data_IF_382708662357
#
_entry.id   IF_382708662357
#
_cell.length_a   1.000
_cell.length_b   1.000
_cell.length_c   1.000
_cell.angle_alpha   90.00
_cell.angle_beta   90.00
_cell.angle_gamma   90.00
#
_symmetry.space_group_name_H-M   'P 1'
#
loop_
_entity.id
_entity.type
_entity.pdbx_description
1 polymer ?
#
# COMPACT_ATOMS: atom_id res chain seq x y z
N UNK A 1 -3.53 -16.03 13.76
CA UNK A 1 -2.41 -17.38 14.39
C UNK A 1 -1.22 -16.87 13.47
N UNK A 2 -0.20 -17.24 14.20
CA UNK A 2 1.28 -16.78 13.46
C UNK A 2 1.51 -17.49 11.74
N UNK A 3 0.84 -18.78 11.62
CA UNK A 3 0.82 -19.05 10.31
C UNK A 3 0.53 -18.77 9.33
N UNK A 4 -0.84 -17.92 9.59
CA UNK A 4 -1.56 -17.63 8.82
C UNK A 4 -1.03 -16.11 8.04
N UNK A 5 -0.53 -15.49 9.20
CA UNK A 5 0.36 -14.44 8.36
C UNK A 5 1.71 -14.47 8.09
N UNK A 6 2.58 -15.29 8.49
CA UNK A 6 3.89 -16.20 7.61
C UNK A 6 3.46 -16.54 6.29
N UNK A 7 2.68 -17.99 6.12
CA UNK A 7 2.28 -18.03 4.82
C UNK A 7 1.31 -17.01 3.79
N UNK A 8 0.73 -16.50 4.25
CA UNK A 8 0.44 -14.79 3.42
C UNK A 8 1.42 -13.94 3.15
N UNK A 9 2.73 -14.36 3.57
CA UNK A 9 3.86 -13.60 3.56
C UNK A 9 4.85 -14.38 2.58
N UNK A 10 4.45 -15.20 2.03
CA UNK A 10 5.45 -16.52 1.87
C UNK A 10 6.15 -17.28 2.52
N UNK A 11 6.51 -16.78 3.75
CA UNK A 11 7.45 -17.24 4.51
C UNK A 11 6.64 -18.98 5.28
N UNK A 12 8.12 -19.69 5.25
CA UNK A 12 7.36 -21.35 6.12
C UNK A 12 7.72 -20.85 7.77
N UNK A 13 6.64 -21.24 8.19
CA UNK A 13 6.15 -21.11 9.80
C UNK A 13 6.76 -22.37 10.45
N UNK A 14 7.69 -22.41 11.40
CA UNK A 14 7.73 -23.59 12.28
C UNK A 14 7.73 -23.04 13.73
N UNK A 15 7.44 -24.07 14.50
CA UNK A 15 7.07 -24.19 16.00
C UNK A 15 7.95 -25.00 16.94
N UNK A 16 8.84 -24.57 17.45
CA UNK A 16 9.69 -25.46 18.59
C UNK A 16 8.65 -25.35 19.97
N UNK A 17 8.23 -26.13 20.49
CA UNK A 17 7.33 -25.94 21.88
C UNK A 17 8.42 -26.31 22.98
N UNK A 18 9.77 -26.63 23.25
CA UNK A 18 10.79 -26.70 23.54
C UNK A 18 11.28 -25.29 24.16
N UNK A 19 11.42 -24.29 23.50
CA UNK A 19 12.24 -23.42 23.74
C UNK A 19 10.86 -22.47 23.46
N UNK A 20 9.74 -22.71 22.97
CA UNK A 20 8.14 -21.65 23.02
C UNK A 20 8.95 -20.35 22.34
N UNK A 21 9.18 -21.00 21.02
CA UNK A 21 9.45 -19.73 20.35
C UNK A 21 8.63 -20.37 18.49
N UNK A 22 8.20 -19.28 18.05
CA UNK A 22 7.63 -19.67 16.58
C UNK A 22 8.88 -18.69 15.61
N UNK A 23 9.26 -19.47 14.45
CA UNK A 23 10.43 -19.36 13.70
C UNK A 23 10.00 -19.28 12.59
N UNK A 24 10.04 -18.14 11.50
CA UNK A 24 9.21 -17.61 10.06
C UNK A 24 10.78 -17.46 9.03
N UNK A 25 11.05 -18.41 8.25
CA UNK A 25 11.35 -18.15 7.25
C UNK A 25 11.54 -17.88 6.03
N UNK A 26 12.26 -17.35 5.53
CA UNK A 26 11.77 -16.72 3.98
C UNK A 26 12.59 -16.27 3.21
N UNK A 27 13.44 -16.80 2.34
CA UNK A 27 14.75 -16.54 1.56
C UNK A 27 15.83 -16.38 2.64
N UNK A 28 16.76 -15.26 2.68
CA UNK A 28 17.68 -14.96 3.52
C UNK A 28 17.46 -14.15 4.91
N UNK A 29 16.27 -14.31 4.77
CA UNK A 29 15.40 -13.66 6.17
C UNK A 29 15.32 -14.60 7.00
N UNK A 30 15.45 -14.57 8.92
CA UNK A 30 15.07 -15.11 9.62
C UNK A 30 14.62 -14.43 10.80
N UNK A 31 13.45 -14.59 10.92
CA UNK A 31 12.22 -14.12 12.21
C UNK A 31 12.47 -14.99 13.35
N UNK A 32 12.95 -14.81 14.68
CA UNK A 32 12.11 -15.43 15.89
C UNK A 32 11.84 -14.59 16.83
N UNK A 33 10.22 -15.25 17.26
CA UNK A 33 9.21 -14.99 18.17
C UNK A 33 9.25 -15.70 19.28
N UNK A 34 9.42 -15.19 20.58
CA UNK A 34 9.38 -15.83 21.69
C UNK A 34 7.63 -15.45 22.32
N UNK A 35 7.13 -16.83 23.18
CA UNK A 35 5.85 -16.54 23.88
C UNK A 35 6.48 -15.98 24.53
N UNK A 36 5.20 -14.57 25.29
CA UNK A 36 5.68 -14.53 26.61
C UNK A 36 6.83 -13.09 26.62
N UNK A 37 7.29 -12.55 25.09
CA UNK A 37 8.25 -11.68 25.57
C UNK A 37 8.27 -10.99 24.23
N UNK A 38 8.44 -9.68 24.57
CA UNK A 38 8.67 -8.48 24.26
C UNK A 38 9.86 -8.43 22.61
N UNK A 39 11.19 -9.17 23.58
CA UNK A 39 12.33 -9.17 22.56
C UNK A 39 11.70 -10.37 21.38
N UNK A 40 12.11 -9.78 20.26
CA UNK A 40 12.31 -10.92 19.28
C UNK A 40 13.83 -11.00 18.28
N UNK A 41 14.09 -11.70 17.04
CA UNK A 41 15.40 -11.27 16.45
C UNK A 41 14.97 -11.62 15.30
N UNK A 42 15.81 -11.01 13.93
CA UNK A 42 15.96 -11.21 12.91
C UNK A 42 16.94 -11.10 12.35
N UNK A 43 17.10 -12.04 11.73
CA UNK A 43 18.64 -12.46 11.23
C UNK A 43 19.79 -12.38 12.48
N UNK A 44 19.34 -12.92 13.66
CA UNK A 44 20.42 -13.01 14.89
C UNK A 44 20.24 -11.66 15.45
N UNK A 45 19.76 -10.68 15.28
CA UNK A 45 19.90 -9.69 15.75
C UNK A 45 18.43 -9.19 16.46
N UNK A 46 18.67 -8.72 18.07
CA UNK A 46 17.58 -8.29 18.82
C UNK A 46 17.13 -7.42 18.83
N UNK A 47 15.51 -7.76 18.69
CA UNK A 47 15.10 -6.74 18.59
C UNK A 47 13.44 -5.85 19.72
N UNK A 48 12.86 -5.12 19.85
CA UNK A 48 11.78 -4.99 20.74
C UNK A 48 10.84 -4.43 20.30
N UNK A 49 9.68 -5.27 20.51
CA UNK A 49 7.63 -4.97 20.67
C UNK A 49 7.34 -4.40 21.35
N UNK A 50 6.55 -3.59 20.92
CA UNK A 50 5.34 -3.23 22.20
C UNK A 50 4.83 -3.57 22.61
N UNK A 51 4.20 -5.19 22.19
CA UNK A 51 3.28 -5.80 22.88
C UNK A 51 4.09 -7.54 22.96
N UNK A 52 3.47 -8.19 22.87
CA UNK A 52 4.14 -9.97 23.02
C UNK A 52 3.40 -10.79 21.91
N UNK A 53 4.60 -11.49 21.86
CA UNK A 53 3.37 -13.05 21.17
C UNK A 53 3.00 -13.83 22.14
N UNK A 54 1.85 -14.32 22.11
CA UNK A 54 0.76 -15.04 22.76
C UNK A 54 0.58 -16.54 22.38
N UNK A 55 0.23 -17.34 22.97
CA UNK A 55 -0.01 -19.04 23.06
C UNK A 55 -1.60 -19.07 23.70
N UNK A 56 -2.26 -18.84 22.90
CA UNK A 56 -3.89 -19.24 23.36
C UNK A 56 -4.40 -20.42 23.11
N UNK A 57 -4.84 -21.32 23.77
CA UNK A 57 -5.65 -22.16 22.48
C UNK A 57 -5.04 -22.75 21.79
N UNK A 58 -3.18 -22.70 22.42
CA UNK A 58 -2.71 -24.20 21.77
C UNK A 58 -2.67 -23.74 20.17
N UNK A 59 -3.03 -22.20 19.82
CA UNK A 59 -2.46 -21.47 18.79
C UNK A 59 -1.50 -20.25 19.08
N UNK A 60 -0.55 -19.79 18.17
CA UNK A 60 0.08 -19.17 18.48
C UNK A 60 -0.06 -17.73 18.03
N UNK A 61 -0.27 -16.08 18.75
CA UNK A 61 -0.63 -15.57 18.01
C UNK A 61 0.31 -14.19 18.31
N UNK A 62 0.52 -13.55 16.57
CA UNK A 62 2.32 -12.68 16.91
C UNK A 62 1.42 -11.66 16.58
N UNK A 63 2.31 -10.18 16.94
CA UNK A 63 1.79 -8.94 16.23
C UNK A 63 2.18 -9.15 14.75
N UNK A 64 1.04 -8.45 14.06
CA UNK A 64 1.44 -9.12 12.78
C UNK A 64 2.45 -7.86 12.16
N UNK A 65 2.49 -6.76 12.66
CA UNK A 65 3.30 -5.39 12.23
C UNK A 65 4.58 -6.11 11.95
N UNK A 66 5.33 -6.87 13.10
CA UNK A 66 6.75 -6.97 13.61
C UNK A 66 7.07 -8.24 12.43
N UNK A 67 6.00 -9.23 12.21
CA UNK A 67 6.42 -10.38 11.41
C UNK A 67 6.42 -9.79 10.07
N UNK A 68 5.50 -8.83 9.52
CA UNK A 68 5.48 -7.86 7.98
C UNK A 68 6.48 -7.59 7.78
N UNK A 69 6.83 -6.24 8.69
CA UNK A 69 8.48 -5.69 8.76
C UNK A 69 9.56 -6.47 8.79
N UNK A 70 9.82 -6.97 9.86
CA UNK A 70 10.71 -8.03 9.33
C UNK A 70 11.08 -8.85 8.00
N UNK A 71 10.00 -8.99 6.94
CA UNK A 71 10.36 -9.00 5.76
C UNK A 71 10.16 -8.24 4.95
N UNK A 72 10.54 -7.20 5.62
CA UNK A 72 10.16 -6.16 4.36
C UNK A 72 9.41 -5.57 3.82
N UNK A 73 7.70 -5.61 4.83
CA UNK A 73 6.15 -4.83 4.72
C UNK A 73 6.16 -3.91 4.88
N UNK A 74 5.55 -3.21 4.45
CA UNK A 74 4.87 -1.71 5.08
C UNK A 74 3.78 -2.09 5.87
N UNK A 75 3.44 -2.02 7.26
CA UNK A 75 1.81 -2.42 7.85
C UNK A 75 1.22 -0.89 8.18
N UNK A 76 0.01 -0.72 7.73
CA UNK A 76 -1.14 0.39 7.84
C UNK A 76 -2.15 -0.15 8.64
N UNK A 77 -3.05 0.67 9.39
CA UNK A 77 -4.24 0.55 10.04
C UNK A 77 -5.00 1.80 9.44
N UNK A 78 -5.98 1.43 8.96
CA UNK A 78 -7.53 2.05 8.71
C UNK A 78 -8.31 1.83 10.01
N UNK A 79 -8.13 2.81 10.81
CA UNK A 79 -9.50 2.93 12.13
C UNK A 79 -11.04 2.59 11.32
N UNK A 80 -11.25 3.65 10.91
CA UNK A 80 -12.57 3.66 10.03
C UNK A 80 -13.16 2.53 9.84
N UNK A 81 -12.98 1.47 8.80
CA UNK A 81 -12.67 0.00 8.59
C UNK A 81 -12.00 -1.34 8.88
N UNK A 82 -11.25 -0.60 10.53
CA UNK A 82 -10.95 -1.81 11.34
C UNK A 82 -10.02 -2.83 10.44
N UNK A 83 -8.90 -2.32 9.46
CA UNK A 83 -8.53 -3.19 8.54
C UNK A 83 -7.29 -2.59 8.82
N UNK A 84 -6.32 -4.23 8.95
CA UNK A 84 -4.88 -3.96 8.83
C UNK A 84 -4.47 -4.49 7.16
N UNK A 85 -3.69 -2.94 6.63
CA UNK A 85 -2.94 -3.32 5.12
C UNK A 85 -1.29 -3.69 5.53
N UNK A 86 -1.23 -4.73 5.05
CA UNK A 86 0.14 -5.06 4.78
C UNK A 86 0.49 -5.37 3.05
N UNK A 87 1.60 -4.17 3.06
CA UNK A 87 2.37 -4.30 1.81
C UNK A 87 3.60 -4.75 1.80
N UNK A 88 3.69 -5.99 0.84
CA UNK A 88 5.17 -6.48 0.41
C UNK A 88 5.79 -5.73 -0.53
N UNK A 89 6.26 -4.23 0.22
CA UNK A 89 7.61 -3.49 -0.66
C UNK A 89 8.21 -4.37 -0.35
N UNK A 90 8.35 -5.03 -1.86
CA UNK A 90 9.93 -5.52 -2.39
C UNK A 90 11.02 -3.93 -2.25
N UNK A 91 11.53 -3.73 -1.13
CA UNK A 91 12.42 -2.94 -0.45
C UNK A 91 13.52 -3.24 -1.75
N UNK A 92 14.01 -2.12 -2.07
CA UNK A 92 15.09 -1.79 -2.61
C UNK A 92 15.86 -2.36 -3.40
N UNK A 93 15.69 -2.47 -4.24
CA UNK A 93 16.10 -2.17 -5.68
C UNK A 93 15.07 -1.95 -6.76
N UNK A 94 15.21 -0.64 -7.67
CA UNK A 94 14.48 -0.84 -8.92
C UNK A 94 15.57 -1.74 -9.35
N UNK A 95 15.29 -2.83 -9.64
CA UNK A 95 15.69 -4.13 -10.71
C UNK A 95 15.05 -4.03 -11.27
N UNK A 96 14.97 -3.64 -12.27
CA UNK A 96 14.94 -3.13 -13.51
C UNK A 96 14.47 -1.38 -14.25
N UNK A 97 16.02 -0.68 -14.02
CA UNK A 97 16.15 0.89 -14.70
C UNK A 97 15.61 0.57 -16.52
N UNK A 98 14.92 -0.79 -17.01
CA UNK A 98 14.76 -0.94 -18.12
C UNK A 98 12.97 -0.53 -18.56
N UNK A 99 12.22 -0.74 -17.64
CA UNK A 99 10.98 -0.92 -17.35
C UNK A 99 9.78 -0.01 -17.28
N UNK A 100 10.28 1.33 -16.95
CA UNK A 100 9.93 2.66 -16.39
C UNK A 100 9.73 3.76 -17.99
N UNK A 101 8.29 4.15 -17.55
CA UNK A 101 8.14 5.55 -18.28
C UNK A 101 7.61 6.57 -17.64
N UNK A 102 8.09 7.51 -17.78
CA UNK A 102 8.00 9.11 -17.66
C UNK A 102 6.89 9.54 -18.08
N UNK A 103 6.09 10.43 -16.91
CA UNK A 103 4.39 10.75 -17.12
C UNK A 103 3.96 12.09 -16.34
N UNK A 104 4.35 12.70 -16.82
CA UNK A 104 4.04 14.45 -16.27
C UNK A 104 5.43 14.52 -15.21
N UNK A 105 6.83 13.96 -14.86
CA UNK A 105 7.52 13.94 -14.20
C UNK A 105 7.41 13.07 -12.87
N UNK A 106 6.55 12.08 -13.15
CA UNK A 106 6.18 10.37 -12.11
C UNK A 106 7.05 9.42 -13.14
N UNK A 107 7.22 8.64 -13.04
CA UNK A 107 8.01 6.98 -12.67
C UNK A 107 7.56 6.07 -12.23
N UNK A 108 6.66 5.73 -13.78
CA UNK A 108 5.80 4.86 -13.81
C UNK A 108 6.20 3.72 -14.32
N UNK A 109 6.21 2.70 -13.51
CA UNK A 109 6.53 1.48 -14.26
C UNK A 109 5.29 0.60 -15.47
N UNK A 110 5.99 0.06 -16.21
CA UNK A 110 5.36 -0.08 -17.39
C UNK A 110 4.27 -1.83 -17.12
N UNK A 111 4.22 -2.14 -16.34
CA UNK A 111 4.12 -4.02 -16.15
C UNK A 111 2.73 -3.27 -14.97
N UNK A 112 2.44 -2.37 -14.64
CA UNK A 112 1.25 -2.38 -14.36
C UNK A 112 -0.45 -1.56 -14.68
N UNK A 113 -1.28 -2.54 -13.81
CA UNK A 113 -2.76 -2.22 -14.23
C UNK A 113 -3.08 -0.82 -14.10
N UNK A 114 -2.69 -0.07 -13.59
CA UNK A 114 -2.95 1.54 -12.95
C UNK A 114 -2.91 2.16 -14.09
N UNK A 115 -3.38 2.81 -14.68
CA UNK A 115 -3.60 3.51 -15.97
C UNK A 115 -3.27 4.82 -15.44
N UNK A 116 -2.07 5.39 -16.18
CA UNK A 116 -0.91 6.39 -16.07
C UNK A 116 -1.08 7.41 -16.93
N UNK A 117 -1.84 8.89 -17.64
CA UNK A 117 -1.37 9.41 -18.60
C UNK A 117 -1.33 11.09 -18.55
N UNK A 118 -0.71 11.28 -19.20
CA UNK A 118 -0.05 13.11 -19.54
C UNK A 118 -1.70 13.39 -19.77
N UNK A 119 -1.49 14.62 -19.40
CA UNK A 119 -2.41 15.55 -20.06
C UNK A 119 -2.19 15.84 -21.36
N UNK A 120 -3.26 16.43 -22.08
CA UNK A 120 -3.17 17.43 -23.33
C UNK A 120 -2.37 18.29 -23.53
N UNK A 121 -2.16 18.64 -24.19
CA UNK A 121 -1.13 19.94 -24.80
C UNK A 121 -2.27 21.04 -24.08
N UNK A 122 -2.98 21.42 -24.60
CA UNK A 122 -4.84 22.26 -24.35
C UNK A 122 -5.42 21.65 -22.98
N UNK A 123 -5.38 21.02 -22.42
CA UNK A 123 -5.75 19.89 -21.15
C UNK A 123 -5.69 21.49 -19.96
N UNK A 124 -6.19 21.48 -18.75
CA UNK A 124 -5.93 22.13 -17.48
C UNK A 124 -5.12 21.41 -16.67
N UNK A 125 -4.90 19.49 -17.49
CA UNK A 125 -4.28 18.64 -16.08
C UNK A 125 -2.85 18.23 -16.59
N UNK A 126 -1.72 18.05 -16.17
CA UNK A 126 -0.74 17.70 -16.26
C UNK A 126 -0.77 15.76 -16.49
N UNK A 127 -1.36 15.53 -15.77
CA UNK A 127 -1.09 14.09 -15.37
C UNK A 127 -2.85 13.24 -15.48
N UNK A 128 -3.44 12.40 -15.44
CA UNK A 128 -4.60 11.60 -14.97
C UNK A 128 -4.01 10.01 -14.10
N UNK A 129 -4.66 9.90 -13.34
CA UNK A 129 -4.59 8.80 -12.71
C UNK A 129 -5.61 8.12 -12.78
N UNK A 130 -5.85 6.33 -13.51
CA UNK A 130 -7.48 5.92 -13.67
C UNK A 130 -6.76 4.31 -13.07
N UNK A 131 -7.92 3.86 -11.89
CA UNK A 131 -8.07 2.64 -11.24
C UNK A 131 -8.97 2.00 -11.81
N UNK A 132 -8.89 0.94 -12.49
CA UNK A 132 -10.06 -0.02 -13.51
C UNK A 132 -10.43 -1.28 -12.56
N UNK A 133 -12.02 -1.35 -12.07
CA UNK A 133 -12.23 -2.14 -11.08
C UNK A 133 -12.80 -3.70 -12.29
N UNK A 134 -13.06 -3.35 -13.43
CA UNK A 134 -12.94 -4.37 -14.32
C UNK A 134 -11.47 -5.51 -14.67
N UNK A 135 -10.23 -4.57 -14.43
CA UNK A 135 -9.07 -5.47 -14.11
C UNK A 135 -8.72 -6.25 -12.53
N UNK A 136 -7.81 -7.17 -12.98
CA UNK A 136 -7.35 -8.20 -11.98
C UNK A 136 -6.74 -7.22 -11.10
N UNK A 137 -6.53 -7.52 -9.54
CA UNK A 137 -5.63 -6.74 -8.71
C UNK A 137 -6.26 -5.37 -8.78
N UNK A 138 -7.55 -5.01 -8.39
CA UNK A 138 -7.57 -3.27 -7.80
C UNK A 138 -6.91 -3.02 -6.95
N UNK A 139 -6.45 -3.30 -5.32
CA UNK A 139 -5.82 -2.89 -4.42
C UNK A 139 -4.58 -2.91 -4.72
N UNK A 140 -4.03 -3.83 -5.87
CA UNK A 140 -2.53 -3.53 -6.12
C UNK A 140 -2.38 -1.98 -7.10
N UNK A 141 -3.51 -2.09 -7.76
CA UNK A 141 -3.64 -0.75 -8.45
C UNK A 141 -3.34 0.44 -7.61
N UNK A 142 -4.57 0.73 -6.49
CA UNK A 142 -4.56 2.02 -5.73
C UNK A 142 -2.78 1.70 -4.73
N UNK A 143 -2.54 0.94 -4.78
CA UNK A 143 -1.18 0.72 -3.94
C UNK A 143 -0.42 1.28 -4.89
N UNK A 144 -0.05 0.99 -6.13
CA UNK A 144 0.67 1.55 -7.38
C UNK A 144 0.18 3.27 -7.32
N UNK A 145 -0.72 3.57 -7.38
CA UNK A 145 -1.52 4.96 -7.20
C UNK A 145 -0.27 5.76 -6.31
N UNK A 146 -0.92 4.88 -5.15
CA UNK A 146 -0.45 5.74 -3.94
C UNK A 146 1.19 5.83 -4.16
N UNK A 147 2.10 4.67 -4.12
CA UNK A 147 3.57 4.92 -4.54
C UNK A 147 3.68 6.27 -5.22
N UNK A 148 3.16 6.08 -6.66
CA UNK A 148 3.83 7.21 -8.05
C UNK A 148 2.91 8.58 -7.40
N UNK A 149 1.96 8.50 -6.42
CA UNK A 149 1.72 10.04 -6.05
C UNK A 149 2.79 10.47 -5.04
N UNK A 150 3.22 9.51 -4.44
CA UNK A 150 4.34 10.06 -3.00
C UNK A 150 5.45 10.88 -3.70
N UNK A 151 6.18 10.35 -4.96
CA UNK A 151 7.18 11.22 -5.97
C UNK A 151 7.13 12.27 -5.72
N UNK A 152 6.26 12.98 -6.11
CA UNK A 152 5.58 14.78 -5.78
C UNK A 152 5.13 15.23 -5.16
N UNK A 153 4.22 14.71 -4.34
CA UNK A 153 2.79 15.22 -3.73
C UNK A 153 3.90 14.87 -2.27
N UNK A 154 2.68 15.81 -0.96
CA UNK A 154 3.00 15.61 0.09
C UNK A 154 2.44 14.58 0.91
N UNK A 155 2.92 13.25 1.91
CA UNK A 155 1.96 12.42 2.59
C UNK A 155 0.51 12.71 2.84
N UNK A 156 0.42 14.01 3.91
CA UNK A 156 -0.75 14.75 3.94
C UNK A 156 -1.94 14.48 3.12
N UNK A 157 -1.86 15.09 1.98
CA UNK A 157 -2.59 14.83 0.63
C UNK A 157 -2.73 14.08 0.02
N UNK A 158 -1.42 13.18 -0.16
CA UNK A 158 -1.76 11.57 -0.71
C UNK A 158 -2.55 10.52 0.01
N UNK A 159 -2.39 10.78 1.86
CA UNK A 159 -3.38 10.37 2.72
C UNK A 159 -4.99 10.63 2.73
N UNK A 160 -5.00 11.55 2.21
CA UNK A 160 -6.37 12.48 1.81
C UNK A 160 -7.40 11.58 0.80
N UNK A 161 -6.37 11.57 -0.46
CA UNK A 161 -7.01 11.37 -1.59
C UNK A 161 -6.99 9.25 -1.59
N UNK A 162 -5.48 8.57 -1.17
CA UNK A 162 -5.85 7.37 -1.05
C UNK A 162 -7.19 6.95 0.59
N UNK A 163 -7.61 8.00 0.92
CA UNK A 163 -8.76 7.48 2.23
C UNK A 163 -9.95 7.82 1.23
N UNK A 164 -10.36 8.44 0.58
CA UNK A 164 -11.28 8.36 -0.25
C UNK A 164 -11.64 6.98 -1.66
N UNK A 165 -10.28 6.92 -2.14
CA UNK A 165 -9.76 5.98 -3.36
C UNK A 165 -10.35 4.53 -2.74
N UNK A 166 -9.71 4.05 -1.31
CA UNK A 166 -10.34 3.14 -0.49
C UNK A 166 -11.18 2.81 -0.11
N UNK A 167 -12.15 3.93 -0.04
CA UNK A 167 -13.75 3.72 -0.14
C UNK A 167 -14.35 2.98 -0.82
N UNK A 168 -13.85 2.68 -2.33
CA UNK A 168 -14.25 1.80 -3.45
C UNK A 168 -13.61 0.85 -3.32
N UNK A 169 -14.63 -0.37 -2.84
CA UNK A 169 -14.22 -1.77 -2.96
C UNK A 169 -14.98 -2.45 -3.96
N UNK A 170 -16.22 -1.69 -4.57
CA UNK A 170 -16.47 -2.95 -5.66
C UNK A 170 -17.16 -2.02 -6.75
N UNK A 171 -17.18 -2.21 -8.03
CA UNK A 171 -17.57 -1.20 -9.33
C UNK A 171 -18.50 -0.50 -9.16
N UNK A 172 -19.49 -1.53 -8.22
CA UNK A 172 -20.55 -0.23 -7.99
C UNK A 172 -20.73 0.68 -6.99
N UNK A 173 -19.98 0.58 -6.23
CA UNK A 173 -19.71 1.75 -5.41
C UNK A 173 -19.48 3.21 -5.59
N UNK A 174 -20.33 4.25 -5.29
CA UNK A 174 -19.77 5.20 -5.47
C UNK A 174 -19.05 6.27 -4.79
N UNK A 175 -18.40 6.82 -5.27
CA UNK A 175 -17.44 7.91 -4.78
C UNK A 175 -18.02 9.03 -5.30
N UNK A 176 -18.24 10.10 -3.92
CA UNK A 176 -18.49 11.55 -4.50
C UNK A 176 -17.64 12.35 -5.22
N UNK A 177 -17.61 13.18 -6.07
CA UNK A 177 -16.72 14.39 -6.56
C UNK A 177 -15.77 14.32 -5.35
N UNK A 178 -14.71 15.11 -5.83
CA UNK A 178 -13.70 15.75 -4.12
C UNK A 178 -12.49 16.35 -5.53
N UNK A 179 -12.17 17.39 -4.98
CA UNK A 179 -10.65 18.07 -5.06
C UNK A 179 -10.24 17.75 -3.60
N UNK A 180 -9.06 18.32 -4.20
CA UNK A 180 -7.68 18.26 -3.20
C UNK A 180 -6.44 19.29 -3.81
N UNK A 181 -5.74 19.67 -2.38
CA UNK A 181 -4.61 20.52 -2.81
C UNK A 181 -3.50 20.09 -2.03
N UNK A 182 -2.71 20.67 -2.73
CA UNK A 182 -1.15 20.06 -2.36
C UNK A 182 -0.24 20.84 -2.06
N UNK A 183 -0.36 21.60 -0.28
CA UNK A 183 0.20 23.00 -0.33
C UNK A 183 1.82 22.87 -0.55
N UNK A 184 2.90 21.24 -0.70
CA UNK A 184 3.95 21.16 -1.44
C UNK A 184 4.39 21.39 -2.58
N UNK A 185 3.18 21.57 -3.47
CA UNK A 185 3.56 21.75 -5.43
C UNK A 185 2.69 22.78 -5.22
N UNK A 186 1.39 23.23 -4.37
CA UNK A 186 0.81 24.77 -5.01
C UNK A 186 -0.02 23.95 -6.23
N UNK A 187 -0.64 22.64 -6.33
CA UNK A 187 -1.39 21.78 -6.86
C UNK A 187 -2.63 21.39 -7.12
N UNK A 188 -4.20 21.69 -7.64
CA UNK A 188 -5.24 21.11 -7.61
C UNK A 188 -5.22 19.93 -8.13
N UNK A 189 -5.94 18.96 -7.61
CA UNK A 189 -6.08 17.70 -8.09
C UNK A 189 -8.15 17.67 -7.88
N UNK A 190 -8.72 17.13 -9.28
CA UNK A 190 -9.77 16.42 -9.43
C UNK A 190 -10.01 15.30 -9.30
N UNK A 191 -11.02 14.48 -8.33
CA UNK A 191 -11.70 13.34 -8.60
C UNK A 191 -13.03 13.32 -8.82
N UNK A 192 -13.33 13.25 -10.19
CA UNK A 192 -14.95 12.70 -10.10
C UNK A 192 -15.66 11.92 -9.71
N UNK A 193 -17.38 11.97 -9.51
CA UNK A 193 -18.15 11.37 -9.23
C UNK A 193 -17.78 9.98 -9.83
N UNK A 194 -17.96 8.81 -9.38
CA UNK A 194 -18.45 7.55 -9.76
C UNK A 194 -19.40 7.15 -10.01
N UNK A 195 -20.16 6.58 -11.30
CA UNK A 195 -21.47 6.22 -11.06
C UNK A 195 -21.41 4.68 -11.69
N UNK A 196 -22.65 4.23 -10.89
CA UNK A 196 -22.31 2.45 -10.43
C UNK A 196 -22.85 1.71 -12.53
N UNK A 197 -23.00 2.97 -13.09
CA UNK A 197 -23.51 2.29 -14.64
C UNK A 197 -22.05 2.37 -15.88
N UNK A 198 -21.55 3.32 -15.10
CA UNK A 198 -19.96 3.75 -15.74
C UNK A 198 -18.59 3.88 -14.62
N UNK A 199 -18.79 3.35 -14.10
CA UNK A 199 -18.08 3.55 -12.48
C UNK A 199 -17.16 2.50 -12.36
N UNK A 200 -16.67 1.42 -12.98
CA UNK A 200 -15.85 0.62 -13.27
C UNK A 200 -14.71 1.19 -13.18
N UNK A 201 -14.61 2.58 -12.65
CA UNK A 201 -12.73 2.98 -12.48
C UNK A 201 -13.23 4.44 -11.55
N UNK A 202 -11.70 5.01 -11.10
CA UNK A 202 -12.00 5.76 -9.77
C UNK A 202 -10.82 6.78 -11.16
N UNK A 203 -11.14 7.99 -11.22
CA UNK A 203 -10.03 8.85 -12.29
C UNK A 203 -9.80 10.09 -11.01
N UNK A 204 -8.48 9.95 -11.07
CA UNK A 204 -7.74 11.46 -10.46
C UNK A 204 -7.07 12.33 -11.47
N UNK A 205 -7.81 13.57 -11.96
CA UNK A 205 -7.09 14.14 -12.18
C UNK A 205 -5.93 15.49 -11.93
N UNK A 206 -4.19 15.51 -12.23
CA UNK A 206 -3.46 16.18 -11.87
C UNK A 206 -3.74 17.95 -12.79
N UNK A 207 -4.45 19.04 -11.76
CA UNK A 207 -3.59 20.48 -12.67
C UNK A 207 -2.32 20.56 -12.97
N UNK A 208 -2.38 21.37 -13.79
CA UNK A 208 -1.09 22.15 -14.10
C UNK A 208 -1.02 22.74 -13.17
N UNK A 209 0.53 23.03 -12.19
CA UNK A 209 0.69 23.80 -11.55
C UNK A 209 -0.06 25.67 -11.69
N UNK A 210 -0.39 26.15 -11.03
CA UNK A 210 -0.81 27.53 -10.97
C UNK A 210 -2.25 27.99 -11.73
N UNK A 211 -2.93 26.63 -12.25
CA UNK A 211 -4.36 25.94 -12.42
C UNK A 211 -4.92 26.15 -11.66
N UNK A 212 -6.00 26.71 -11.01
CA UNK A 212 -7.00 26.86 -10.25
C UNK A 212 -8.42 26.30 -10.71
N UNK A 213 -9.22 25.25 -10.47
CA UNK A 213 -10.03 24.54 -11.25
C UNK A 213 -11.90 24.92 -11.02
N UNK A 214 -11.79 26.42 -10.59
CA UNK A 214 -12.67 27.34 -10.36
C UNK A 214 -12.60 28.50 -10.42
#
# INVERSE_FOLDING_TARGET
PARFIGEALGATVTWDGNAKKAVFEKSETTLVLFIGKREYEVNGQKKQMDTEALLIEGRTFVPARYVAEAFGATVSWNAAIKTVYINMNKTGKVENEGDTREVAGFIVPKDIDLVVGPGTKDSSYEATFTINFLKNDVEKQKDDMEKILLQKFSEDTVKEIMSVVRTKVKDTDVIEERYFYDKKTGQYMYMPKSWPLRGSTITLYIYKKGVVPF
#
